data_IF_865052598356
#
_entry.id   IF_865052598356
#
_cell.length_a   1.000
_cell.length_b   1.000
_cell.length_c   1.000
_cell.angle_alpha   90.00
_cell.angle_beta   90.00
_cell.angle_gamma   90.00
#
_symmetry.space_group_name_H-M   'P 1'
#
loop_
_entity.id
_entity.type
_entity.pdbx_description
1 polymer ?
#
# COMPACT_ATOMS: atom_id res chain seq x y z
N UNK A 1 9.20 -9.37 -10.04
CA UNK A 1 8.18 -9.71 -9.66
C UNK A 1 6.97 -9.22 -10.08
N UNK A 2 7.06 -7.61 -10.72
CA UNK A 2 6.00 -6.99 -11.28
C UNK A 2 6.90 -6.40 -12.34
N UNK A 3 6.12 -6.98 -13.46
CA UNK A 3 7.07 -6.60 -14.91
C UNK A 3 5.77 -5.09 -15.38
N UNK A 4 6.53 -4.17 -15.99
CA UNK A 4 5.56 -3.07 -16.69
C UNK A 4 5.55 -3.29 -18.22
N UNK A 5 4.80 -3.62 -19.15
CA UNK A 5 5.31 -3.89 -20.29
C UNK A 5 4.81 -2.95 -21.42
N UNK A 6 5.37 -2.42 -21.73
CA UNK A 6 4.84 -0.88 -23.24
C UNK A 6 3.30 -0.63 -22.72
N UNK A 7 2.97 -0.08 -21.61
CA UNK A 7 1.89 0.52 -20.91
C UNK A 7 1.51 1.94 -21.69
N UNK A 8 0.47 2.21 -22.07
CA UNK A 8 -0.09 3.49 -22.45
C UNK A 8 -1.60 3.60 -22.05
N UNK A 9 -1.39 5.00 -21.64
CA UNK A 9 -2.75 5.45 -21.00
C UNK A 9 -2.91 7.07 -21.34
N UNK A 10 -4.29 7.41 -22.04
CA UNK A 10 -4.87 8.47 -22.78
C UNK A 10 -6.29 9.21 -22.08
N UNK A 11 -5.96 10.26 -22.06
CA UNK A 11 -7.05 10.71 -21.74
C UNK A 11 -7.49 11.89 -22.51
N UNK A 12 -8.56 11.29 -23.51
CA UNK A 12 -8.86 12.41 -24.78
C UNK A 12 -7.24 12.55 -25.35
N UNK A 13 -6.78 13.90 -25.62
CA UNK A 13 -5.89 13.64 -26.77
C UNK A 13 -4.52 14.12 -25.61
N UNK A 14 -4.17 13.82 -24.45
CA UNK A 14 -3.13 13.70 -23.57
C UNK A 14 -2.77 12.21 -23.49
N UNK A 15 -1.26 12.16 -23.59
CA UNK A 15 -0.90 10.68 -23.28
C UNK A 15 -0.38 10.53 -22.03
N UNK A 16 -1.07 10.27 -21.03
CA UNK A 16 -0.14 10.81 -19.48
C UNK A 16 0.30 9.40 -19.15
N UNK A 17 0.41 8.35 -20.21
CA UNK A 17 1.44 7.23 -19.91
C UNK A 17 2.32 6.61 -21.66
N UNK A 18 3.17 6.59 -22.06
CA UNK A 18 3.52 6.42 -23.21
C UNK A 18 4.23 5.52 -23.51
N UNK A 19 3.82 4.08 -23.14
CA UNK A 19 4.73 3.28 -23.54
C UNK A 19 5.65 3.00 -22.53
N UNK A 20 4.96 3.20 -21.09
CA UNK A 20 5.92 2.75 -19.87
C UNK A 20 6.18 1.42 -19.85
N UNK A 21 7.68 0.83 -19.91
CA UNK A 21 8.26 0.03 -19.55
C UNK A 21 9.03 -0.23 -17.94
N UNK A 22 9.03 -0.93 -17.01
CA UNK A 22 10.10 -1.25 -16.25
C UNK A 22 9.82 -2.61 -15.44
N UNK A 23 10.16 -2.76 -14.17
CA UNK A 23 10.35 -4.07 -13.28
C UNK A 23 10.51 -3.85 -12.43
N UNK A 24 9.64 -4.42 -11.47
CA UNK A 24 10.04 -3.87 -9.83
C UNK A 24 10.80 -5.39 -9.19
N UNK A 25 11.47 -5.36 -8.59
CA UNK A 25 11.97 -6.88 -8.22
C UNK A 25 11.78 -7.58 -7.02
N UNK A 26 11.00 -8.35 -6.71
CA UNK A 26 10.53 -9.18 -4.96
C UNK A 26 11.85 -8.98 -4.07
N UNK A 27 11.26 -8.56 -3.18
CA UNK A 27 12.35 -8.18 -1.82
C UNK A 27 13.07 -6.53 -2.27
N UNK A 28 13.02 -5.96 -3.55
CA UNK A 28 13.05 -4.41 -2.95
C UNK A 28 12.14 -3.57 -2.96
N UNK A 29 12.87 -2.53 -2.74
CA UNK A 29 11.91 -0.90 -2.31
C UNK A 29 12.33 -0.17 -3.49
N UNK A 30 11.88 0.23 -5.04
CA UNK A 30 11.64 0.79 -5.83
C UNK A 30 11.52 1.84 -6.14
N UNK A 31 12.10 2.80 -6.24
CA UNK A 31 11.59 4.27 -6.33
C UNK A 31 11.64 4.63 -8.06
N UNK A 32 10.35 5.56 -7.87
CA UNK A 32 9.91 6.27 -9.21
C UNK A 32 10.03 7.93 -9.13
N UNK A 33 10.69 8.47 -9.80
CA UNK A 33 10.83 9.95 -9.72
C UNK A 33 11.13 10.12 -10.62
N UNK A 34 10.70 11.49 -10.90
CA UNK A 34 10.23 11.95 -12.42
C UNK A 34 9.66 13.54 -11.82
N UNK A 35 9.78 14.65 -12.91
CA UNK A 35 8.96 15.63 -12.87
C UNK A 35 7.35 15.32 -12.62
N UNK A 36 6.59 16.41 -11.90
CA UNK A 36 5.05 16.52 -12.40
C UNK A 36 4.65 16.82 -13.70
N UNK A 37 3.72 15.61 -13.81
CA UNK A 37 3.12 15.87 -14.78
C UNK A 37 3.65 14.39 -15.85
N UNK A 38 4.33 14.39 -15.56
CA UNK A 38 5.64 12.87 -16.00
C UNK A 38 4.80 11.37 -16.18
N UNK A 39 3.85 10.97 -15.86
CA UNK A 39 2.75 10.43 -15.80
C UNK A 39 2.73 9.33 -15.00
N UNK A 40 3.38 9.66 -13.37
CA UNK A 40 3.56 8.78 -12.12
C UNK A 40 2.52 7.97 -11.83
N UNK A 41 1.64 9.02 -11.21
CA UNK A 41 0.07 9.01 -10.71
C UNK A 41 -0.81 8.08 -11.62
N UNK A 42 -0.37 8.30 -12.91
CA UNK A 42 -1.12 7.74 -13.46
C UNK A 42 -0.95 6.29 -13.68
N UNK A 43 0.43 6.15 -14.04
CA UNK A 43 0.69 5.01 -13.69
C UNK A 43 0.53 3.64 -12.66
N UNK A 44 0.47 4.37 -11.01
CA UNK A 44 0.14 4.18 -10.23
C UNK A 44 -1.38 3.99 -10.18
N UNK A 45 -1.86 4.67 -10.99
CA UNK A 45 -3.41 4.07 -10.88
C UNK A 45 -3.92 3.41 -11.71
N UNK A 46 -2.94 2.61 -12.65
CA UNK A 46 -3.20 2.17 -13.53
C UNK A 46 -2.66 0.31 -13.33
N UNK A 47 -1.49 0.63 -12.28
CA UNK A 47 -1.09 -0.82 -11.87
C UNK A 47 -2.41 -1.05 -10.51
N UNK A 48 -2.89 -0.28 -10.28
CA UNK A 48 -3.62 -0.38 -9.00
C UNK A 48 -5.34 -0.81 -9.11
N UNK A 49 -5.41 -0.70 -10.92
CA UNK A 49 -6.46 -0.66 -10.96
C UNK A 49 -7.84 -0.16 -11.03
N UNK A 50 -7.28 1.31 -10.84
CA UNK A 50 -8.21 2.50 -10.89
C UNK A 50 -9.05 2.87 -12.32
N UNK A 51 -7.43 2.90 -13.04
CA UNK A 51 -7.84 3.01 -14.67
C UNK A 51 -7.11 1.67 -15.12
N UNK A 52 -8.03 1.51 -16.49
CA UNK A 52 -7.44 0.47 -17.24
C UNK A 52 -6.35 0.70 -18.30
N UNK A 53 -5.48 0.14 -18.46
CA UNK A 53 -4.47 0.15 -19.65
C UNK A 53 -4.89 0.60 -21.10
N UNK A 54 -4.81 1.43 -21.52
CA UNK A 54 -5.42 1.64 -23.19
C UNK A 54 -4.64 0.14 -24.34
N UNK A 55 -3.26 -0.09 -23.98
CA UNK A 55 -2.37 -1.13 -24.46
C UNK A 55 -1.41 -1.20 -23.16
N UNK A 56 -0.43 -2.46 -23.82
CA UNK A 56 0.29 -3.08 -22.76
C UNK A 56 -0.13 -3.88 -21.64
N UNK A 57 0.63 -4.45 -21.18
CA UNK A 57 0.80 -5.73 -20.34
C UNK A 57 1.03 -5.34 -18.47
N UNK A 58 0.60 -5.69 -17.26
CA UNK A 58 0.77 -5.73 -16.36
C UNK A 58 1.14 -6.95 -15.59
N UNK A 59 2.27 -7.93 -15.36
CA UNK A 59 2.62 -9.02 -14.95
C UNK A 59 3.00 -9.15 -13.55
N UNK A 60 2.32 -9.95 -12.69
CA UNK A 60 3.15 -10.11 -11.97
C UNK A 60 3.00 -11.58 -11.18
N UNK A 61 4.18 -11.82 -10.92
CA UNK A 61 4.73 -13.38 -11.02
C UNK A 61 4.01 -14.27 -11.83
N UNK A 62 4.16 -13.83 -13.02
CA UNK A 62 3.49 -14.65 -14.53
C UNK A 62 2.37 -14.41 -14.83
N UNK A 63 1.19 -13.53 -14.01
CA UNK A 63 0.19 -14.15 -13.96
C UNK A 63 -0.02 -12.32 -14.81
N UNK A 64 -1.00 -12.20 -15.69
CA UNK A 64 -1.26 -10.85 -15.92
C UNK A 64 -2.60 -10.58 -15.34
N UNK A 65 -2.16 -9.50 -15.13
CA UNK A 65 -3.30 -8.61 -13.54
C UNK A 65 -3.79 -7.33 -14.49
N UNK A 66 -3.40 -7.14 -16.31
CA UNK A 66 -3.82 -6.25 -16.79
C UNK A 66 -5.48 -5.43 -16.45
N UNK A 67 -5.52 -4.72 -16.24
CA UNK A 67 -6.87 -3.93 -16.12
C UNK A 67 -8.01 -4.83 -14.83
N UNK A 68 -7.48 -5.36 -13.97
CA UNK A 68 -8.07 -6.02 -12.43
C UNK A 68 -8.11 -4.76 -12.39
N UNK A 69 -9.81 -4.84 -11.23
CA UNK A 69 -10.12 -3.97 -9.98
C UNK A 69 -9.64 -4.34 -8.96
N UNK A 70 -9.39 -3.20 -8.46
CA UNK A 70 -8.67 -2.93 -6.77
C UNK A 70 -9.04 -4.23 -6.11
N UNK A 71 -10.39 -4.53 -5.66
CA UNK A 71 -10.35 -5.63 -4.84
C UNK A 71 -10.14 -6.92 -5.50
N UNK A 72 -10.31 -7.16 -7.00
CA UNK A 72 -9.22 -8.60 -7.57
C UNK A 72 -7.71 -8.07 -7.08
N UNK A 73 -7.27 -7.32 -7.34
CA UNK A 73 -5.83 -7.21 -6.71
C UNK A 73 -5.25 -7.43 -5.62
N UNK A 74 -6.50 -6.53 -4.67
CA UNK A 74 -6.49 -6.81 -2.63
C UNK A 74 -6.19 -8.23 -2.79
N UNK A 75 -6.93 -9.05 -3.57
CA UNK A 75 -7.53 -10.41 -3.26
C UNK A 75 -5.41 -11.27 -3.99
N UNK A 76 -5.10 -10.26 -4.83
CA UNK A 76 -3.46 -10.62 -5.22
C UNK A 76 -2.43 -10.26 -4.20
N UNK A 77 -3.22 -9.69 -3.25
CA UNK A 77 -2.00 -9.18 -2.09
C UNK A 77 -1.25 -7.70 -2.55
N UNK A 78 -1.80 -6.92 -3.52
CA UNK A 78 -1.61 -5.98 -4.09
C UNK A 78 -2.63 -4.60 -3.38
N UNK A 79 -1.15 -4.11 -2.66
CA UNK A 79 -2.37 -2.62 -2.04
C UNK A 79 -1.34 -1.39 -2.15
N UNK A 80 -2.27 -0.40 -2.28
CA UNK A 80 -1.79 0.73 -2.32
C UNK A 80 -2.30 1.79 -1.21
N UNK A 81 -1.34 2.52 -1.05
CA UNK A 81 -1.39 3.78 -0.04
C UNK A 81 -1.96 5.10 -0.32
N UNK A 82 -2.48 5.93 -0.12
CA UNK A 82 -3.64 6.93 -0.83
C UNK A 82 -2.36 7.87 0.11
N UNK A 83 -2.28 9.13 -1.16
CA UNK A 83 -1.85 10.50 -1.13
C UNK A 83 -1.88 10.86 0.46
N UNK A 84 -3.97 11.13 0.98
CA UNK A 84 -4.58 10.96 1.68
C UNK A 84 -4.95 9.80 2.37
N UNK A 85 -4.21 9.87 4.36
CA UNK A 85 -4.51 8.68 4.76
C UNK A 85 -6.64 8.81 5.02
N UNK A 86 -6.51 7.41 4.94
CA UNK A 86 -8.38 7.13 4.67
C UNK A 86 -8.30 6.06 5.97
N UNK A 87 -8.43 7.05 7.17
CA UNK A 87 -8.34 6.35 8.31
C UNK A 87 -9.56 6.17 8.58
N UNK A 88 -10.54 5.21 9.72
CA UNK A 88 -12.07 5.19 10.15
C UNK A 88 -11.84 6.12 11.26
N UNK A 89 -12.15 7.13 11.57
CA UNK A 89 -11.72 8.30 12.55
C UNK A 89 -12.10 8.12 13.60
N UNK A 90 -13.64 7.66 13.37
CA UNK A 90 -14.50 7.20 14.86
C UNK A 90 -14.28 5.91 15.35
N UNK A 91 -13.22 4.69 14.89
CA UNK A 91 -12.65 3.80 15.24
C UNK A 91 -11.26 3.92 15.71
N UNK A 92 -11.01 3.24 16.87
CA UNK A 92 -10.02 3.45 17.79
C UNK A 92 -8.54 2.94 16.39
N UNK A 93 -7.16 2.93 16.99
CA UNK A 93 -6.66 2.03 16.17
C UNK A 93 -6.29 0.64 16.10
N UNK A 94 -6.74 0.07 16.88
CA UNK A 94 -7.02 -1.36 17.12
C UNK A 94 -7.69 -1.84 16.28
N UNK A 95 -9.07 -1.04 16.50
CA UNK A 95 -10.27 -1.53 15.12
C UNK A 95 -9.89 -1.56 13.67
N UNK A 96 -9.41 -0.10 13.37
CA UNK A 96 -8.93 0.54 12.23
C UNK A 96 -7.97 -0.81 11.65
N UNK A 97 -7.15 -1.70 12.28
CA UNK A 97 -6.29 -2.55 11.71
C UNK A 97 -7.42 -3.79 12.15
N UNK A 98 -8.22 -4.07 12.84
CA UNK A 98 -8.82 -5.32 13.19
C UNK A 98 -9.85 -5.79 11.62
N UNK A 99 -10.62 -4.55 11.15
CA UNK A 99 -11.45 -4.10 9.83
C UNK A 99 -10.79 -4.80 8.83
N UNK A 100 -9.20 -5.09 8.46
CA UNK A 100 -8.44 -5.06 7.27
C UNK A 100 -8.38 -6.66 6.49
N UNK A 101 -8.48 -7.57 7.33
CA UNK A 101 -8.55 -8.88 6.87
C UNK A 101 -9.84 -9.48 6.11
N UNK A 102 -9.31 -9.62 5.05
CA UNK A 102 -10.89 -10.50 4.17
C UNK A 102 -11.22 -11.60 4.69
N UNK A 103 -12.70 -11.98 4.73
CA UNK A 103 -13.66 -13.13 4.72
C UNK A 103 -13.17 -13.52 6.45
N UNK A 104 -14.05 -12.69 7.10
CA UNK A 104 -14.48 -12.48 8.63
C UNK A 104 -15.12 -13.22 8.79
N UNK A 105 -15.40 -14.47 9.54
CA UNK A 105 -16.86 -15.07 9.90
C UNK A 105 -17.87 -14.36 10.22
N UNK A 106 -17.34 -12.84 11.33
CA UNK A 106 -18.52 -12.29 11.85
C UNK A 106 -19.18 -11.72 10.75
N UNK A 107 -18.76 -11.42 9.53
CA UNK A 107 -19.52 -10.65 8.46
C UNK A 107 -20.58 -11.43 7.72
N UNK A 108 -20.87 -12.81 8.47
CA UNK A 108 -21.56 -13.70 7.79
C UNK A 108 -23.01 -14.15 8.93
N UNK A 109 -23.94 -13.54 8.88
CA UNK A 109 -25.34 -13.16 9.95
C UNK A 109 -24.98 -14.81 10.35
N UNK A 110 -25.06 -16.01 9.19
CA UNK A 110 -24.82 -17.14 9.64
C UNK A 110 -24.63 -17.82 10.93
N UNK A 111 -23.17 -17.48 10.44
CA UNK A 111 -21.64 -17.40 11.55
C UNK A 111 -21.79 -16.75 12.64
N UNK A 112 -22.23 -15.69 12.74
CA UNK A 112 -22.37 -14.36 13.65
C UNK A 112 -23.20 -15.51 14.88
N UNK A 113 -24.72 -15.75 14.00
CA UNK A 113 -25.79 -16.84 15.29
C UNK A 113 -25.28 -17.91 15.50
N UNK A 114 -25.04 -19.09 14.69
CA UNK A 114 -24.79 -20.42 15.08
C UNK A 114 -23.34 -20.75 14.92
N UNK A 115 -22.36 -20.15 14.76
CA UNK A 115 -20.93 -20.23 15.22
C UNK A 115 -19.98 -19.39 15.80
N UNK A 116 -20.76 -18.83 17.19
CA UNK A 116 -19.79 -17.98 17.54
C UNK A 116 -18.75 -18.14 18.44
N UNK A 117 -18.45 -19.77 18.52
CA UNK A 117 -16.78 -20.07 18.91
C UNK A 117 -16.25 -19.75 17.81
N UNK A 118 -16.37 -19.85 16.31
CA UNK A 118 -15.04 -19.68 15.53
C UNK A 118 -15.30 -18.32 15.12
N UNK A 119 -15.87 -17.28 14.98
CA UNK A 119 -16.13 -15.89 15.33
C UNK A 119 -15.18 -15.38 16.22
N UNK A 120 -15.33 -15.73 17.20
CA UNK A 120 -14.28 -14.97 18.41
C UNK A 120 -13.34 -15.67 18.39
N UNK A 121 -12.67 -16.48 17.87
CA UNK A 121 -11.37 -17.19 17.39
C UNK A 121 -10.93 -16.76 16.64
N UNK A 122 -11.27 -16.50 15.25
CA UNK A 122 -10.78 -15.74 14.97
C UNK A 122 -10.35 -14.11 14.88
N UNK A 123 -11.41 -13.70 15.70
CA UNK A 123 -11.51 -12.24 16.15
C UNK A 123 -10.34 -12.37 17.14
N UNK A 124 -10.15 -13.50 17.72
CA UNK A 124 -8.86 -12.77 18.90
C UNK A 124 -7.29 -13.30 18.11
N UNK A 125 -7.62 -13.97 16.92
CA UNK A 125 -5.94 -14.10 16.05
C UNK A 125 -5.90 -12.81 15.46
N UNK A 126 -7.18 -12.52 14.85
CA UNK A 126 -6.80 -11.07 14.00
C UNK A 126 -6.62 -9.82 15.08
N UNK A 127 -6.89 -9.89 16.64
CA UNK A 127 -6.66 -8.71 17.69
C UNK A 127 -4.96 -8.82 18.09
N UNK A 128 -4.56 -10.48 17.87
CA UNK A 128 -3.22 -10.53 18.14
C UNK A 128 -2.74 -10.00 17.09
N UNK A 129 -2.78 -10.44 15.57
CA UNK A 129 -2.07 -9.80 14.47
C UNK A 129 -1.68 -8.39 14.63
N UNK A 130 -3.15 -7.82 15.17
CA UNK A 130 -3.07 -6.15 15.63
C UNK A 130 -2.51 -5.69 15.99
N UNK A 131 -2.21 -6.25 17.33
CA UNK A 131 -1.71 -6.16 18.58
C UNK A 131 0.12 -6.68 18.16
N UNK A 132 0.12 -7.31 17.45
CA UNK A 132 1.57 -7.05 17.14
C UNK A 132 2.22 -5.88 15.75
N UNK A 133 1.18 -5.86 15.57
CA UNK A 133 1.38 -4.74 14.06
C UNK A 133 1.51 -3.26 14.69
N UNK A 134 0.81 -2.70 15.45
CA UNK A 134 0.95 -1.81 16.68
C UNK A 134 2.23 -2.02 17.44
N UNK A 135 2.60 -3.02 18.00
CA UNK A 135 3.75 -3.24 18.76
C UNK A 135 5.32 -2.78 17.41
N UNK A 136 5.32 -3.42 16.38
CA UNK A 136 6.07 -3.24 14.95
C UNK A 136 6.02 -2.05 15.01
N UNK A 137 5.05 -0.69 14.64
CA UNK A 137 5.01 0.46 14.31
C UNK A 137 5.31 1.38 15.74
N UNK A 138 5.61 0.86 16.79
CA UNK A 138 5.74 1.70 17.79
C UNK A 138 4.41 2.52 18.38
N UNK A 139 3.44 1.82 17.87
CA UNK A 139 1.94 2.84 18.01
C UNK A 139 1.02 2.27 19.37
N UNK A 140 2.10 1.51 20.66
CA UNK A 140 1.56 0.71 21.20
C UNK A 140 0.91 1.59 22.40
N UNK A 141 1.55 2.82 22.64
CA UNK A 141 0.61 4.07 23.45
C UNK A 141 -0.67 4.35 22.61
N UNK A 142 -0.94 4.59 21.82
CA UNK A 142 -2.39 4.65 20.77
C UNK A 142 -3.01 3.41 20.44
N UNK A 143 -3.14 2.52 21.33
CA UNK A 143 -4.01 1.09 20.69
C UNK A 143 -5.26 1.61 20.53
N UNK A 144 -5.47 2.18 21.99
CA UNK A 144 -6.92 2.44 21.96
C UNK A 144 -7.22 4.34 21.81
N UNK A 145 -6.60 4.73 20.79
CA UNK A 145 -6.81 6.42 20.80
C UNK A 145 -7.62 6.18 19.26
N UNK A 146 -8.57 7.11 19.28
CA UNK A 146 -9.22 7.11 18.14
C UNK A 146 -8.82 7.66 16.49
N UNK A 147 -8.64 6.98 15.64
CA UNK A 147 -7.50 7.10 14.57
C UNK A 147 -7.89 8.66 14.56
N UNK A 148 -8.81 9.62 14.16
CA UNK A 148 -9.02 10.69 13.86
C UNK A 148 -8.34 11.80 14.71
N UNK A 149 -7.65 10.96 15.74
CA UNK A 149 -6.66 12.37 16.87
C UNK A 149 -5.28 12.14 16.84
N UNK A 150 -5.32 11.38 15.22
CA UNK A 150 -3.62 10.81 15.55
C UNK A 150 -3.20 12.15 14.30
N UNK A 151 -1.71 12.25 14.46
CA UNK A 151 -1.02 13.07 13.50
C UNK A 151 -1.30 12.71 12.17
N UNK A 152 -0.67 13.25 11.24
CA UNK A 152 -0.75 13.18 9.76
C UNK A 152 0.21 12.14 9.61
N UNK A 153 1.27 11.86 10.21
CA UNK A 153 2.39 10.75 10.27
C UNK A 153 1.97 9.73 11.04
N UNK A 154 1.41 9.35 11.89
CA UNK A 154 0.97 8.34 12.61
C UNK A 154 -0.09 7.73 12.20
N UNK A 155 -1.01 8.62 10.90
CA UNK A 155 -1.80 8.02 10.26
C UNK A 155 -1.32 7.41 9.37
N UNK A 156 -0.55 7.43 8.59
CA UNK A 156 0.69 7.01 7.60
C UNK A 156 1.67 5.50 8.17
N UNK A 157 1.48 5.77 9.39
CA UNK A 157 2.31 4.32 10.24
C UNK A 157 1.26 3.32 10.06
N UNK A 158 -0.24 3.81 10.83
CA UNK A 158 -1.33 3.24 10.85
C UNK A 158 -1.90 2.78 9.26
N UNK A 159 -1.81 3.56 8.45
CA UNK A 159 -2.20 2.86 7.19
C UNK A 159 -1.00 1.94 6.21
N UNK A 160 0.03 1.92 7.06
CA UNK A 160 1.61 0.73 6.48
C UNK A 160 1.09 -0.35 7.22
N UNK A 161 0.42 -0.21 8.30
CA UNK A 161 0.10 -1.54 9.46
C UNK A 161 -1.28 -1.89 8.88
N UNK A 162 -1.86 -1.66 7.91
CA UNK A 162 -3.37 -2.43 7.30
C UNK A 162 -2.44 -3.00 6.29
N UNK A 163 -1.43 -2.55 5.36
CA UNK A 163 -0.86 -3.30 4.41
C UNK A 163 -0.16 -4.73 5.13
N UNK A 164 0.29 -4.66 6.18
CA UNK A 164 0.83 -5.57 7.26
C UNK A 164 -0.29 -6.89 7.48
N UNK A 165 -2.14 -6.20 7.76
CA UNK A 165 -2.80 -7.04 8.56
C UNK A 165 -3.16 -8.09 7.43
N UNK A 166 -3.22 -8.35 6.00
CA UNK A 166 -3.34 -8.55 4.88
C UNK A 166 -2.12 -9.25 4.30
N UNK A 167 -0.53 -9.75 5.00
CA UNK A 167 0.75 -9.83 4.45
C UNK A 167 0.44 -9.71 2.93
N UNK A 168 1.16 -8.36 2.50
CA UNK A 168 1.01 -7.55 1.34
C UNK A 168 1.91 -8.31 0.62
N UNK A 169 2.16 -8.59 -0.33
CA UNK A 169 3.05 -8.98 -1.55
C UNK A 169 3.95 -7.94 -2.18
N UNK A 170 2.98 -7.09 -2.44
CA UNK A 170 3.37 -6.07 -3.59
C UNK A 170 2.76 -4.43 -2.75
N UNK A 171 3.33 -3.61 -2.22
CA UNK A 171 2.50 -2.29 -1.42
C UNK A 171 2.83 -0.99 -2.38
N UNK A 172 1.87 -0.49 -3.08
CA UNK A 172 2.17 1.24 -4.08
C UNK A 172 2.51 1.88 -2.63
N UNK A 173 3.14 2.51 -2.59
CA UNK A 173 3.60 4.11 -1.98
C UNK A 173 3.17 5.14 -2.43
N UNK A 174 2.60 5.94 -2.32
CA UNK A 174 1.95 7.73 -3.20
C UNK A 174 2.39 8.39 -1.99
N UNK A 175 3.55 9.13 -2.35
CA UNK A 175 3.98 10.09 -1.52
C UNK A 175 3.69 10.32 0.69
N UNK A 176 4.25 9.01 0.74
CA UNK A 176 4.11 9.18 2.13
C UNK A 176 4.90 10.26 2.71
N UNK A 177 5.92 10.79 2.70
CA UNK A 177 6.51 11.68 3.37
C UNK A 177 5.62 13.64 2.62
N UNK A 178 4.50 13.38 2.18
CA UNK A 178 3.84 14.86 2.18
C UNK A 178 3.04 15.26 3.12
N UNK A 179 3.17 16.18 3.96
CA UNK A 179 2.96 16.75 5.03
C UNK A 179 3.43 16.54 6.42
N UNK A 180 4.39 15.45 6.22
CA UNK A 180 5.05 15.08 7.72
C UNK A 180 5.88 15.68 8.08
N UNK A 181 6.78 15.71 8.81
CA UNK A 181 7.75 15.96 9.99
C UNK A 181 8.62 15.25 9.84
N UNK A 182 9.73 15.68 9.70
CA UNK A 182 11.32 15.20 9.82
C UNK A 182 11.63 13.48 10.71
N UNK A 183 11.13 13.52 12.04
CA UNK A 183 11.37 12.92 12.95
C UNK A 183 10.06 11.41 12.24
N UNK A 184 8.75 12.11 11.90
CA UNK A 184 8.04 10.87 11.90
C UNK A 184 8.23 10.68 10.73
N UNK A 185 8.93 11.07 9.46
CA UNK A 185 9.18 10.57 8.25
C UNK A 185 10.49 9.42 8.17
N UNK A 186 11.37 9.53 9.38
CA UNK A 186 12.31 9.10 9.71
C UNK A 186 11.82 7.40 10.34
N UNK A 187 10.96 7.51 11.03
CA UNK A 187 9.74 6.50 11.94
C UNK A 187 9.30 5.87 10.69
N UNK A 188 8.62 6.32 9.48
CA UNK A 188 7.87 5.76 8.35
C UNK A 188 9.16 4.69 7.20
N UNK A 189 9.80 5.69 7.28
CA UNK A 189 11.30 5.60 6.60
C UNK A 189 11.85 4.06 7.32
N UNK A 190 12.57 3.65 8.63
CA UNK A 190 12.24 2.97 9.42
C UNK A 190 11.55 1.46 9.74
N UNK A 191 10.22 2.06 9.39
CA UNK A 191 9.14 0.83 9.62
C UNK A 191 9.32 0.09 7.54
N UNK A 192 8.98 0.83 6.90
CA UNK A 192 9.47 0.37 5.79
C UNK A 192 10.67 -0.52 5.11
N UNK A 193 12.11 0.33 5.95
CA UNK A 193 12.96 -0.72 5.78
C UNK A 193 13.12 -2.32 6.35
N UNK A 194 12.27 -1.95 7.32
CA UNK A 194 12.21 -3.19 8.65
C UNK A 194 11.21 -4.23 7.79
N UNK A 195 10.21 -3.45 7.46
CA UNK A 195 9.22 -4.40 6.63
C UNK A 195 9.92 -5.40 5.58
N UNK A 196 10.51 -4.91 4.46
CA UNK A 196 11.52 -5.13 3.85
C UNK A 196 12.31 -5.89 4.34
N UNK A 197 13.18 -5.35 4.98
CA UNK A 197 14.40 -6.66 5.32
C UNK A 197 13.81 -7.94 6.29
N UNK A 198 12.80 -7.83 7.45
CA UNK A 198 12.27 -8.44 8.25
C UNK A 198 11.28 -9.58 7.69
N UNK A 199 10.38 -8.88 6.66
CA UNK A 199 9.19 -9.71 6.00
C UNK A 199 9.44 -9.87 4.43
N UNK A 200 10.47 -9.52 3.72
CA UNK A 200 10.35 -9.38 2.52
C UNK A 200 9.20 -8.82 1.91
N UNK A 201 9.03 -7.68 2.74
CA UNK A 201 7.76 -7.19 1.57
C UNK A 201 8.72 -6.36 0.29
N UNK A 202 7.68 -6.18 -0.70
CA UNK A 202 8.25 -5.52 -2.22
C UNK A 202 7.38 -3.95 -1.46
N UNK A 203 8.00 -2.97 -2.20
CA UNK A 203 8.01 -1.61 -2.30
C UNK A 203 8.10 -0.82 -3.70
N UNK A 204 7.04 -0.43 -4.14
CA UNK A 204 7.02 0.58 -5.33
C UNK A 204 6.52 1.58 -5.23
N UNK A 205 7.43 2.66 -4.55
CA UNK A 205 7.46 3.97 -4.39
C UNK A 205 7.51 5.08 -5.05
N UNK A 206 6.24 6.39 -5.14
CA UNK A 206 6.73 7.28 -5.46
C UNK A 206 7.07 8.48 -4.72
N UNK A 207 7.83 9.12 -4.73
CA UNK A 207 8.41 11.06 -4.27
C UNK A 207 8.87 11.21 -4.35
N UNK A 208 8.53 12.52 -3.81
CA UNK A 208 9.48 14.02 -4.42
C UNK A 208 10.86 14.10 -3.31
N UNK A 209 10.66 13.55 -1.99
CA UNK A 209 11.73 13.96 -1.21
C UNK A 209 12.91 12.84 -1.94
N UNK A 210 14.11 13.58 -2.22
CA UNK A 210 15.43 12.93 -2.82
C UNK A 210 15.75 11.83 -1.36
N UNK A 211 15.93 12.98 -0.05
CA UNK A 211 16.56 12.32 1.09
C UNK A 211 16.13 10.99 1.42
N UNK A 212 14.79 10.98 1.24
CA UNK A 212 13.62 9.77 1.23
C UNK A 212 14.21 8.17 0.21
N UNK A 213 14.00 8.90 -0.68
CA UNK A 213 14.35 7.58 -1.76
C UNK A 213 16.04 7.30 -1.70
N UNK A 214 16.76 8.08 -1.33
CA UNK A 214 17.99 7.93 -0.74
C UNK A 214 18.50 6.86 -0.30
N UNK A 215 17.50 6.90 0.85
CA UNK A 215 17.45 6.34 2.16
C UNK A 215 16.88 4.96 1.70
N UNK A 216 16.34 4.95 1.25
CA UNK A 216 15.08 3.71 1.21
C UNK A 216 14.84 2.76 -0.05
N UNK A 217 15.38 3.60 -1.14
CA UNK A 217 15.24 3.07 -2.41
C UNK A 217 16.26 2.82 -3.28
N UNK A 218 16.05 1.24 -3.69
CA UNK A 218 16.92 0.59 -4.37
C UNK A 218 16.47 -0.72 -5.16
N UNK A 219 16.39 -0.45 -6.59
CA UNK A 219 16.62 0.65 -7.57
C UNK A 219 15.61 1.91 -7.53
N UNK A 220 16.16 3.20 -8.16
CA UNK A 220 15.30 3.93 -8.74
C UNK A 220 15.20 4.21 -9.97
N UNK A 221 14.11 4.50 -10.80
CA UNK A 221 13.74 4.67 -11.88
C UNK A 221 13.00 5.73 -12.18
N UNK A 222 13.66 6.44 -13.42
CA UNK A 222 13.28 7.69 -13.85
C UNK A 222 12.39 7.45 -14.62
N UNK A 223 11.04 8.74 -14.46
CA UNK A 223 9.82 8.59 -15.64
C UNK A 223 10.31 9.94 -16.19
N UNK A 224 9.93 10.32 -17.31
CA UNK A 224 9.77 11.55 -17.47
C UNK A 224 8.54 11.68 -18.87
N UNK A 225 7.92 12.31 -19.51
CA UNK A 225 7.27 12.37 -20.53
C UNK A 225 6.05 11.07 -20.65
N UNK A 226 5.78 10.76 -19.45
CA UNK A 226 4.98 9.55 -19.92
C UNK A 226 5.73 8.17 -20.01
N UNK A 227 7.26 8.11 -20.09
CA UNK A 227 7.92 6.69 -20.10
C UNK A 227 9.27 6.64 -19.50
#
# INVERSE_FOLDING_TARGET
>A
MLEIKNIHKNFGGLKAVNNASMIVNKGSITGLIGPNGAGKTTLFNTIAGIYKPDSGNIILESEDISGLKPHELFNKKILRTFQIAHEFSTLTVLENLMMVPPNQYGENIVYAWFKNSLVKKQEEEIRDKAVDVIDFLNLKHLTQELAGNLSGGQKKLLELGRTMMVDSKLVLLDEVGAGVNRTLLNEISDAILRLNKEKNYTFFVIEHDMDLIEKICDPVIVMAEGS
#
